data_IF_981084969980
#
_entry.id   IF_981084969980
#
_cell.length_a   1.000
_cell.length_b   1.000
_cell.length_c   1.000
_cell.angle_alpha   90.00
_cell.angle_beta   90.00
_cell.angle_gamma   90.00
#
_symmetry.space_group_name_H-M   'P 1'
#
loop_
_entity.id
_entity.type
_entity.pdbx_description
1 polymer ?
#
# COMPACT_ATOMS: atom_id res chain seq x y z
N UNK A 1 -47.44 4.08 -23.10
CA UNK A 1 -46.53 5.11 -22.13
C UNK A 1 -46.20 4.23 -21.08
N UNK A 2 -47.45 3.02 -20.25
CA UNK A 2 -46.96 2.32 -19.11
C UNK A 2 -46.10 1.23 -19.11
N UNK A 3 -46.11 0.79 -20.63
CA UNK A 3 -45.41 -0.55 -20.90
C UNK A 3 -43.61 -0.14 -21.06
N UNK A 4 -43.35 1.14 -21.42
CA UNK A 4 -41.95 1.79 -21.79
C UNK A 4 -41.55 1.65 -20.63
N UNK A 5 -42.04 2.21 -19.40
CA UNK A 5 -41.84 2.65 -18.36
C UNK A 5 -41.93 1.51 -17.54
N UNK A 6 -42.39 0.36 -17.38
CA UNK A 6 -41.83 -0.77 -16.60
C UNK A 6 -41.03 -1.77 -17.12
N UNK A 7 -40.67 -1.43 -18.55
CA UNK A 7 -39.92 -2.74 -19.50
C UNK A 7 -38.37 -1.54 -18.78
N UNK A 8 -38.21 -0.10 -19.00
CA UNK A 8 -37.51 0.79 -18.21
C UNK A 8 -36.87 0.48 -16.66
N UNK A 9 -38.25 0.09 -15.93
CA UNK A 9 -38.31 -0.35 -14.39
C UNK A 9 -37.52 -1.55 -14.19
N UNK A 10 -37.97 -2.53 -15.31
CA UNK A 10 -37.72 -4.11 -15.36
C UNK A 10 -36.03 -4.21 -15.82
N UNK A 11 -35.87 -3.57 -16.52
CA UNK A 11 -34.05 -3.22 -17.68
C UNK A 11 -33.25 -2.77 -16.45
N UNK A 12 -33.91 -1.74 -15.23
CA UNK A 12 -33.14 -1.44 -14.29
C UNK A 12 -32.58 -2.33 -13.32
N UNK A 13 -34.10 -3.02 -12.75
CA UNK A 13 -34.20 -3.81 -11.87
C UNK A 13 -32.99 -5.12 -12.41
N UNK A 14 -33.00 -5.52 -13.48
CA UNK A 14 -32.10 -6.92 -13.92
C UNK A 14 -30.59 -6.59 -14.54
N UNK A 15 -30.78 -5.30 -14.23
CA UNK A 15 -29.02 -4.79 -14.53
C UNK A 15 -28.13 -4.88 -13.25
N UNK A 16 -28.51 -5.25 -12.19
CA UNK A 16 -27.64 -6.42 -11.52
C UNK A 16 -27.91 -7.49 -11.53
N UNK A 17 -27.41 -8.52 -12.09
CA UNK A 17 -27.39 -10.05 -11.71
C UNK A 17 -27.64 -9.86 -10.13
N UNK A 18 -28.74 -10.21 -9.51
CA UNK A 18 -29.01 -9.96 -7.85
C UNK A 18 -28.14 -10.18 -7.34
N UNK A 19 -27.47 -9.21 -6.50
CA UNK A 19 -26.47 -9.39 -5.43
C UNK A 19 -27.00 -10.49 -4.29
N UNK A 20 -27.75 -11.26 -4.37
CA UNK A 20 -28.70 -11.46 -3.32
C UNK A 20 -27.57 -12.29 -2.63
N UNK A 21 -26.62 -12.98 -2.63
CA UNK A 21 -26.01 -13.20 -1.51
C UNK A 21 -25.34 -12.35 -0.89
N UNK A 22 -25.09 -10.97 -1.34
CA UNK A 22 -24.64 -9.78 -0.50
C UNK A 22 -25.83 -9.33 0.08
N UNK A 23 -26.98 -9.02 -0.52
CA UNK A 23 -28.05 -8.11 -0.38
C UNK A 23 -28.71 -9.06 1.39
N UNK A 24 -28.47 -10.57 1.38
CA UNK A 24 -28.39 -11.61 2.16
C UNK A 24 -27.65 -11.69 3.23
N UNK A 25 -26.25 -10.52 3.38
CA UNK A 25 -25.25 -10.99 4.58
C UNK A 25 -25.57 -9.18 4.96
N UNK A 26 -25.80 -9.47 6.55
CA UNK A 26 -26.37 -8.21 7.41
C UNK A 26 -24.97 -7.26 7.47
N UNK A 27 -25.04 -5.76 7.03
CA UNK A 27 -24.18 -5.20 7.52
C UNK A 27 -22.89 -5.06 9.02
N UNK A 28 -23.84 -5.56 9.93
CA UNK A 28 -22.87 -5.93 11.79
C UNK A 28 -22.51 -7.31 11.36
N UNK A 29 -22.97 -8.39 10.31
CA UNK A 29 -22.44 -9.57 10.49
C UNK A 29 -21.26 -9.86 9.77
N UNK A 30 -20.69 -9.03 8.54
CA UNK A 30 -19.66 -9.42 7.81
C UNK A 30 -17.98 -9.65 7.90
N UNK A 31 -18.11 -8.41 9.31
CA UNK A 31 -16.55 -8.80 9.79
C UNK A 31 -16.17 -10.35 10.62
N UNK A 32 -17.37 -10.90 10.89
CA UNK A 32 -17.56 -12.33 11.39
C UNK A 32 -17.25 -13.06 10.54
N UNK A 33 -18.00 -13.19 9.14
CA UNK A 33 -17.40 -13.94 8.67
C UNK A 33 -16.61 -13.57 7.34
N UNK A 34 -16.28 -12.44 7.09
CA UNK A 34 -15.02 -12.16 6.80
C UNK A 34 -13.95 -13.50 7.55
N UNK A 35 -13.95 -12.93 8.93
CA UNK A 35 -12.78 -13.76 9.92
C UNK A 35 -12.86 -14.89 10.04
N UNK A 36 -14.36 -15.73 9.66
CA UNK A 36 -14.21 -17.03 9.60
C UNK A 36 -14.28 -17.39 8.19
N UNK A 37 -13.91 -17.13 7.40
CA UNK A 37 -13.73 -17.02 5.96
C UNK A 37 -11.86 -17.48 5.77
N UNK A 38 -10.97 -16.27 6.38
CA UNK A 38 -9.84 -16.28 6.65
C UNK A 38 -9.29 -17.62 7.30
N UNK A 39 -9.93 -17.77 8.47
CA UNK A 39 -9.67 -18.98 9.35
C UNK A 39 -9.81 -20.61 8.52
N UNK A 40 -10.95 -20.50 7.55
CA UNK A 40 -11.04 -21.70 6.64
C UNK A 40 -9.67 -22.06 5.89
N UNK A 41 -9.64 -20.75 5.27
CA UNK A 41 -8.35 -20.72 4.15
C UNK A 41 -7.34 -21.15 4.73
N UNK A 42 -7.33 -20.16 6.00
CA UNK A 42 -5.54 -20.56 6.42
C UNK A 42 -5.80 -22.13 7.18
N UNK A 43 -6.77 -22.41 7.80
CA UNK A 43 -6.83 -24.09 7.84
C UNK A 43 -6.57 -25.33 7.14
N UNK A 44 -6.88 -24.61 6.00
CA UNK A 44 -6.71 -26.02 4.76
C UNK A 44 -5.49 -26.07 4.40
N UNK A 45 -5.02 -26.77 4.62
CA UNK A 45 -3.34 -27.74 4.51
C UNK A 45 -3.20 -27.84 3.18
N UNK A 46 -4.08 -28.27 2.60
CA UNK A 46 -4.32 -28.24 0.79
C UNK A 46 -4.31 -27.38 0.02
N UNK A 47 -4.89 -26.13 0.51
CA UNK A 47 -4.79 -24.81 -0.05
C UNK A 47 -3.29 -23.84 0.37
N UNK A 48 -2.92 -24.23 0.98
CA UNK A 48 -1.38 -23.16 1.17
C UNK A 48 -2.13 -22.02 1.34
N UNK A 49 -3.09 -21.50 1.87
CA UNK A 49 -3.23 -20.27 1.75
C UNK A 49 -4.00 -19.35 0.35
N UNK A 50 -4.18 -20.65 -0.37
CA UNK A 50 -4.56 -20.29 -2.00
C UNK A 50 -6.06 -20.42 -1.76
N UNK A 51 -6.79 -19.44 -2.37
CA UNK A 51 -8.33 -19.57 -3.17
C UNK A 51 -8.28 -18.76 -3.65
N UNK A 52 -9.69 -18.58 -4.43
CA UNK A 52 -10.45 -17.17 -4.98
C UNK A 52 -10.73 -16.53 -4.59
N UNK A 53 -11.23 -15.25 -5.08
CA UNK A 53 -11.51 -14.04 -4.43
C UNK A 53 -12.80 -13.44 -5.00
N UNK A 54 -13.51 -12.76 -4.64
CA UNK A 54 -14.15 -11.13 -5.52
C UNK A 54 -14.26 -10.61 -4.28
N UNK A 55 -13.63 -9.07 -4.87
CA UNK A 55 -13.56 -7.73 -4.32
C UNK A 55 -15.04 -6.98 -5.22
N UNK A 56 -15.56 -6.12 -3.90
CA UNK A 56 -16.51 -5.10 -4.50
C UNK A 56 -16.62 -3.92 -3.34
N UNK A 57 -16.57 -2.43 -4.26
CA UNK A 57 -16.62 -1.39 -4.03
C UNK A 57 -18.11 -1.43 -3.29
N UNK A 58 -17.65 -0.34 -1.84
CA UNK A 58 -19.07 -0.19 -0.76
C UNK A 58 -20.28 0.62 -1.41
N UNK A 59 -19.31 1.61 -1.93
CA UNK A 59 -20.45 2.35 -2.79
C UNK A 59 -21.65 1.87 -3.93
N UNK A 60 -21.34 0.69 -4.24
CA UNK A 60 -21.79 -0.23 -5.25
C UNK A 60 -22.49 -1.68 -3.95
N UNK A 61 -22.45 -1.36 -3.05
CA UNK A 61 -23.52 -2.53 -2.12
C UNK A 61 -24.39 -1.60 -1.80
N UNK A 62 -25.60 -2.53 -1.46
CA UNK A 62 -27.53 -1.99 -0.55
C UNK A 62 -27.07 -3.36 0.43
N UNK A 63 -26.26 -2.89 1.55
CA UNK A 63 -26.33 -3.37 2.72
C UNK A 63 -27.93 -3.51 3.21
N UNK A 64 -27.95 -4.91 3.55
CA UNK A 64 -29.26 -4.96 4.70
C UNK A 64 -29.21 -4.90 6.34
N UNK A 65 -29.62 -4.02 6.39
CA UNK A 65 -29.33 -3.06 7.82
C UNK A 65 -28.76 -2.05 7.63
N UNK A 66 -27.75 -1.76 6.78
CA UNK A 66 -26.88 -0.91 6.76
C UNK A 66 -27.84 0.33 5.54
N UNK A 67 -26.83 1.68 6.59
CA UNK A 67 -27.85 3.05 5.89
C UNK A 67 -27.10 3.33 4.90
N UNK A 68 -27.54 4.48 4.07
CA UNK A 68 -27.41 4.74 2.56
C UNK A 68 -26.00 5.06 2.36
N UNK A 69 -25.29 5.72 3.89
CA UNK A 69 -24.06 6.64 4.05
C UNK A 69 -23.25 5.83 4.41
N UNK A 70 -23.23 3.99 4.00
CA UNK A 70 -22.23 3.16 4.96
C UNK A 70 -21.53 2.02 3.86
N UNK A 71 -20.43 3.14 3.08
CA UNK A 71 -19.89 2.53 2.16
C UNK A 71 -18.87 0.78 2.09
N UNK A 72 -19.30 0.05 2.94
CA UNK A 72 -18.14 -0.91 3.22
C UNK A 72 -17.99 -1.54 2.16
N UNK A 73 -17.27 -2.00 2.02
CA UNK A 73 -16.66 -2.96 0.68
C UNK A 73 -16.28 -4.33 1.15
N UNK A 74 -16.55 -5.05 0.23
CA UNK A 74 -17.05 -6.94 0.38
C UNK A 74 -15.52 -7.57 -0.35
N UNK A 75 -15.06 -8.49 0.40
CA UNK A 75 -14.11 -9.12 -0.06
C UNK A 75 -14.75 -10.62 0.34
N UNK A 76 -15.08 -11.35 -0.88
CA UNK A 76 -14.81 -12.58 -0.37
C UNK A 76 -14.05 -13.56 -0.60
N UNK A 77 -13.95 -14.79 0.39
CA UNK A 77 -12.44 -15.67 -0.18
C UNK A 77 -13.09 -17.09 0.33
N UNK A 78 -12.38 -17.37 -0.60
CA UNK A 78 -13.17 -19.03 -1.12
C UNK A 78 -13.35 -19.83 -2.22
N UNK A 79 -13.89 -21.03 -2.27
CA UNK A 79 -13.97 -21.77 -3.87
C UNK A 79 -15.64 -20.50 -4.24
N UNK A 80 -15.23 -20.44 -5.53
CA UNK A 80 -15.24 -19.71 -6.99
C UNK A 80 -17.55 -19.99 -6.95
N UNK A 81 -17.92 -20.71 -6.40
CA UNK A 81 -19.24 -21.66 -6.67
C UNK A 81 -20.39 -21.10 -7.07
N UNK A 82 -20.47 -19.65 -6.15
CA UNK A 82 -22.09 -18.48 -6.56
C UNK A 82 -21.90 -17.72 -6.91
N UNK A 83 -21.11 -17.05 -6.11
CA UNK A 83 -20.50 -15.25 -6.45
C UNK A 83 -19.89 -15.32 -8.00
N UNK A 84 -19.17 -16.22 -8.64
CA UNK A 84 -18.31 -15.92 -9.86
C UNK A 84 -19.35 -15.94 -10.78
N UNK A 85 -20.65 -16.84 -10.78
CA UNK A 85 -21.48 -16.84 -11.69
C UNK A 85 -22.77 -15.74 -11.68
N UNK A 86 -22.84 -14.82 -10.33
CA UNK A 86 -23.39 -13.46 -10.46
C UNK A 86 -23.06 -12.84 -10.94
N UNK A 87 -21.50 -12.27 -10.62
CA UNK A 87 -20.94 -11.39 -11.29
C UNK A 87 -20.33 -11.73 -12.65
N UNK A 88 -19.87 -12.74 -13.08
CA UNK A 88 -19.76 -13.02 -14.53
C UNK A 88 -21.05 -13.15 -15.63
N UNK A 89 -22.28 -13.09 -14.83
CA UNK A 89 -23.34 -12.72 -15.74
C UNK A 89 -23.75 -11.23 -16.08
N UNK A 90 -22.89 -10.63 -15.24
CA UNK A 90 -23.52 -9.10 -15.64
C UNK A 90 -22.44 -8.46 -16.74
N UNK A 91 -23.13 -8.08 -17.72
CA UNK A 91 -22.25 -7.48 -19.22
C UNK A 91 -22.23 -6.31 -18.83
N UNK A 92 -22.88 -4.97 -17.54
CA UNK A 92 -22.76 -4.03 -17.69
C UNK A 92 -22.31 -3.61 -16.05
N UNK A 93 -21.81 -4.16 -15.64
CA UNK A 93 -21.52 -4.05 -14.43
C UNK A 93 -19.94 -3.06 -14.37
N UNK A 94 -19.37 -1.69 -14.06
CA UNK A 94 -18.65 -1.29 -13.88
C UNK A 94 -17.23 -1.89 -13.52
N UNK A 95 -16.44 -2.39 -14.77
CA UNK A 95 -15.13 -2.79 -13.89
C UNK A 95 -14.19 -1.81 -12.98
N UNK A 96 -14.72 -0.86 -12.94
CA UNK A 96 -14.14 0.10 -11.72
C UNK A 96 -14.42 -0.59 -10.03
N UNK A 97 -15.64 -1.06 -10.53
CA UNK A 97 -16.53 -1.09 -9.23
C UNK A 97 -16.30 -2.58 -8.83
N UNK A 98 -15.54 -3.44 -9.23
CA UNK A 98 -15.01 -4.89 -8.43
C UNK A 98 -13.96 -5.13 -9.39
N UNK A 99 -13.61 -6.35 -8.93
CA UNK A 99 -12.31 -7.06 -8.89
C UNK A 99 -12.49 -8.38 -8.75
N UNK A 100 -12.18 -9.72 -9.25
CA UNK A 100 -11.91 -11.12 -9.09
C UNK A 100 -11.00 -11.88 -10.15
N UNK A 101 -10.49 -12.89 -9.13
CA UNK A 101 -9.13 -13.49 -9.41
C UNK A 101 -8.93 -14.94 -8.39
N UNK A 102 -8.15 -15.17 -8.07
CA UNK A 102 -6.78 -16.13 -7.36
C UNK A 102 -6.30 -14.79 -6.17
N UNK A 103 -6.13 -15.75 -4.93
CA UNK A 103 -5.33 -14.51 -4.09
C UNK A 103 -4.71 -15.59 -3.14
N UNK A 104 -3.62 -15.19 -2.19
CA UNK A 104 -3.10 -16.11 -1.37
C UNK A 104 -3.14 -15.27 -0.02
N UNK A 105 -3.54 -16.04 0.94
CA UNK A 105 -3.26 -15.33 2.30
C UNK A 105 -2.61 -15.83 3.04
N UNK A 106 -1.76 -14.90 3.47
CA UNK A 106 -0.57 -15.37 4.68
C UNK A 106 -0.72 -14.05 5.64
N UNK A 107 0.06 -15.52 6.94
CA UNK A 107 -0.60 -14.69 8.71
C UNK A 107 0.48 -13.78 8.67
N UNK A 108 0.13 -13.12 9.56
CA UNK A 108 1.13 -11.81 9.57
C UNK A 108 1.02 -11.14 10.75
N UNK A 109 1.41 -12.00 12.27
CA UNK A 109 0.81 -12.33 13.69
C UNK A 109 -0.60 -12.38 14.03
N UNK A 110 -1.09 -11.48 14.15
CA UNK A 110 -2.95 -11.36 14.38
C UNK A 110 -3.86 -11.10 13.28
N UNK A 111 -3.00 -10.90 12.38
CA UNK A 111 -3.52 -9.82 11.01
C UNK A 111 -3.19 -10.75 9.77
N UNK A 112 -3.60 -10.36 8.63
CA UNK A 112 -3.43 -11.22 7.59
C UNK A 112 -2.86 -10.35 6.23
N UNK A 113 -2.14 -10.67 5.63
CA UNK A 113 -1.89 -9.76 4.38
C UNK A 113 -2.37 -10.94 3.08
N UNK A 114 -3.23 -10.41 2.32
CA UNK A 114 -4.07 -10.86 1.15
C UNK A 114 -3.36 -10.67 0.00
N UNK A 115 -2.46 -11.47 -0.96
CA UNK A 115 -2.41 -10.83 -2.11
C UNK A 115 -2.97 -11.61 -3.19
N UNK A 116 -3.34 -10.63 -4.00
CA UNK A 116 -4.50 -10.22 -4.90
C UNK A 116 -3.95 -10.89 -6.68
N UNK A 117 -4.12 -11.61 -6.86
CA UNK A 117 -4.01 -11.70 -8.80
C UNK A 117 -5.10 -11.84 -9.55
N UNK A 118 -5.29 -10.78 -10.07
CA UNK A 118 -6.86 -9.96 -10.53
C UNK A 118 -6.68 -11.02 -12.14
N UNK A 119 -8.04 -11.70 -12.49
CA UNK A 119 -8.19 -12.25 -13.52
C UNK A 119 -9.34 -11.05 -14.49
N UNK A 120 -10.16 -10.30 -13.57
CA UNK A 120 -11.09 -9.00 -14.53
C UNK A 120 -11.41 -7.92 -13.43
N UNK A 121 -11.64 -7.39 -13.96
CA UNK A 121 -12.04 -5.95 -13.12
C UNK A 121 -10.88 -4.73 -12.89
N UNK A 122 -11.17 -3.89 -12.70
CA UNK A 122 -9.97 -2.90 -12.25
C UNK A 122 -10.40 -2.18 -10.78
N UNK A 123 -10.83 -2.80 -9.84
CA UNK A 123 -10.70 -1.94 -8.26
C UNK A 123 -9.49 -2.31 -7.74
N UNK A 124 -9.07 -3.23 -8.43
CA UNK A 124 -7.11 -3.25 -8.06
C UNK A 124 -6.69 -2.17 -8.29
N UNK A 125 -6.80 -1.40 -9.12
CA UNK A 125 -5.85 -0.51 -9.37
C UNK A 125 -6.10 0.16 -8.19
N UNK A 126 -4.24 1.08 -8.28
CA UNK A 126 -4.08 1.69 -6.88
C UNK A 126 -5.00 3.07 -6.41
N UNK A 127 -5.60 3.38 -7.58
CA UNK A 127 -6.21 4.48 -7.06
C UNK A 127 -7.61 4.32 -6.51
N UNK A 128 -8.29 3.10 -7.18
CA UNK A 128 -9.22 2.63 -6.80
C UNK A 128 -9.32 1.73 -4.83
N UNK A 129 -8.53 0.97 -5.55
CA UNK A 129 -7.92 -0.05 -3.71
C UNK A 129 -7.51 1.00 -2.54
N UNK A 130 -7.18 1.79 -2.68
CA UNK A 130 -6.54 2.87 -1.75
C UNK A 130 -7.37 2.74 -0.66
N UNK A 131 -8.35 3.28 -1.14
CA UNK A 131 -9.53 3.61 0.11
C UNK A 131 -10.03 1.95 0.32
N UNK A 132 -9.99 1.12 0.04
CA UNK A 132 -10.06 0.11 0.02
C UNK A 132 -9.86 -0.34 1.17
N UNK A 133 -8.57 -0.27 0.55
CA UNK A 133 -7.53 -0.80 2.08
C UNK A 133 -7.69 0.02 3.15
N UNK A 134 -7.85 1.25 3.30
CA UNK A 134 -8.44 1.99 5.03
C UNK A 134 -9.18 1.06 5.29
N UNK A 135 -10.31 0.66 4.91
CA UNK A 135 -11.71 0.06 5.49
C UNK A 135 -10.84 -1.41 5.70
N UNK A 136 -10.86 -1.47 5.01
CA UNK A 136 -10.05 -3.48 6.10
C UNK A 136 -8.71 -3.11 6.87
N UNK A 137 -8.47 -1.99 6.94
CA UNK A 137 -7.36 -1.96 8.21
C UNK A 137 -8.27 -1.18 9.36
N UNK A 138 -9.40 -1.15 9.15
CA UNK A 138 -9.85 -0.38 10.28
C UNK A 138 -10.88 -1.19 10.77
N UNK A 139 -10.53 -3.09 11.46
CA UNK A 139 -11.38 -3.86 11.75
C UNK A 139 -10.58 -5.12 11.68
N UNK A 140 -10.60 -5.93 13.03
CA UNK A 140 -9.42 -7.08 12.93
C UNK A 140 -10.03 -8.79 12.33
N UNK A 141 -9.79 -9.49 11.89
CA UNK A 141 -7.95 -9.31 11.57
C UNK A 141 -7.62 -8.42 10.83
N UNK A 142 -6.56 -7.07 10.56
CA UNK A 142 -6.39 -5.78 9.64
C UNK A 142 -6.11 -7.32 8.75
N UNK A 143 -6.45 -6.60 7.93
CA UNK A 143 -6.51 -7.18 5.90
C UNK A 143 -5.39 -6.46 5.32
N UNK A 144 -4.60 -6.60 4.83
CA UNK A 144 -3.40 -5.76 3.93
C UNK A 144 -3.31 -6.25 2.56
N UNK A 145 -4.14 -5.48 1.56
CA UNK A 145 -4.08 -6.15 0.52
C UNK A 145 -3.45 -5.71 -0.47
N UNK A 146 -2.81 -6.95 -0.76
CA UNK A 146 -2.00 -6.11 -2.47
C UNK A 146 -1.88 -6.77 -3.79
N UNK A 147 -1.38 -5.99 -4.63
CA UNK A 147 -1.90 -6.78 -5.86
C UNK A 147 -0.44 -7.33 -6.35
N UNK A 148 -0.55 -8.75 -7.48
CA UNK A 148 0.65 -9.57 -7.35
C UNK A 148 0.17 -9.54 -9.23
N UNK A 149 1.42 -10.08 -9.68
CA UNK A 149 1.34 -10.01 -10.83
C UNK A 149 0.95 -11.79 -10.67
N UNK A 150 2.03 -12.84 -9.86
CA UNK A 150 1.87 -13.98 -10.02
C UNK A 150 1.97 -14.12 -8.89
N UNK A 151 1.35 -15.35 -7.96
CA UNK A 151 1.04 -15.90 -6.07
C UNK A 151 2.16 -16.61 -6.03
N UNK A 152 2.97 -17.18 -6.90
CA UNK A 152 4.04 -18.20 -6.74
C UNK A 152 5.07 -17.67 -6.11
N UNK A 153 5.17 -15.88 -6.28
CA UNK A 153 6.16 -15.12 -5.92
C UNK A 153 5.54 -14.85 -4.27
N UNK A 154 4.62 -15.08 -4.09
CA UNK A 154 4.40 -15.01 -2.48
C UNK A 154 4.74 -15.86 -1.74
N UNK A 155 5.18 -15.76 -0.09
CA UNK A 155 5.62 -16.84 0.19
C UNK A 155 4.10 -17.95 0.73
N UNK A 156 4.70 -19.31 0.77
CA UNK A 156 3.39 -19.88 1.53
C UNK A 156 3.42 -19.73 2.82
N UNK A 157 1.58 -19.10 3.61
CA UNK A 157 1.75 -19.74 4.66
C UNK A 157 2.39 -20.83 5.86
N UNK A 158 3.50 -20.43 6.71
CA UNK A 158 3.62 -21.24 7.58
C UNK A 158 2.70 -21.37 8.83
N UNK A 159 1.44 -22.12 8.53
CA UNK A 159 0.57 -22.41 9.71
C UNK A 159 1.46 -23.26 10.78
N UNK A 160 1.97 -22.42 11.45
CA UNK A 160 2.55 -23.00 12.63
C UNK A 160 1.33 -23.61 13.36
N UNK A 161 1.44 -24.66 13.50
CA UNK A 161 0.28 -25.67 14.29
C UNK A 161 -0.68 -24.74 15.23
N UNK A 162 -1.72 -24.21 15.25
CA UNK A 162 -1.85 -23.86 16.06
C UNK A 162 -2.02 -24.68 17.03
N UNK A 163 -1.61 -25.13 18.24
CA UNK A 163 -1.92 -25.98 19.50
C UNK A 163 -3.05 -26.03 19.67
N UNK A 164 -4.42 -26.77 19.92
CA UNK A 164 -5.72 -25.93 20.43
C UNK A 164 -6.10 -25.77 21.48
N UNK A 165 -4.72 -25.59 22.35
CA UNK A 165 -4.54 -25.00 23.80
C UNK A 165 -5.03 -23.89 24.25
N UNK A 166 -4.24 -22.90 23.57
CA UNK A 166 -4.13 -21.63 23.91
C UNK A 166 -5.19 -20.70 24.30
N UNK A 167 -6.15 -20.61 24.57
CA UNK A 167 -7.52 -19.60 24.51
C UNK A 167 -6.95 -18.58 24.94
N UNK A 168 -5.82 -18.72 25.70
CA UNK A 168 -5.21 -17.16 26.31
C UNK A 168 -4.36 -16.11 25.06
N UNK A 169 -4.43 -16.54 24.13
CA UNK A 169 -3.68 -16.33 22.26
C UNK A 169 -2.43 -15.75 23.11
N UNK A 170 -1.87 -16.53 24.14
CA UNK A 170 -0.25 -15.67 24.62
C UNK A 170 0.57 -16.12 23.48
N UNK A 171 0.78 -17.57 22.84
CA UNK A 171 1.50 -18.00 22.46
C UNK A 171 1.13 -17.40 20.28
N UNK A 172 0.35 -16.46 20.20
CA UNK A 172 -0.04 -16.04 18.93
C UNK A 172 0.81 -14.81 19.54
N UNK A 173 0.78 -13.89 20.03
CA UNK A 173 1.16 -13.11 20.86
C UNK A 173 3.18 -13.31 20.71
N UNK A 174 3.39 -14.26 21.55
CA UNK A 174 5.25 -14.80 21.43
C UNK A 174 5.31 -14.88 20.04
N UNK A 175 4.40 -15.34 19.27
CA UNK A 175 5.02 -15.85 17.68
C UNK A 175 5.73 -14.32 16.97
N UNK A 176 4.62 -13.03 17.47
CA UNK A 176 4.83 -12.00 16.77
C UNK A 176 6.31 -11.56 16.89
N UNK A 177 6.84 -11.44 18.34
CA UNK A 177 8.41 -10.73 18.64
C UNK A 177 9.38 -11.96 18.13
N UNK A 178 8.66 -13.39 18.31
CA UNK A 178 10.02 -14.41 17.10
C UNK A 178 9.68 -14.06 16.01
N UNK A 179 8.65 -13.46 15.02
CA UNK A 179 9.17 -13.53 13.69
C UNK A 179 9.15 -12.08 13.36
N UNK A 180 9.29 -10.91 13.96
CA UNK A 180 10.14 -9.67 14.00
C UNK A 180 11.50 -10.21 13.96
N UNK A 181 12.19 -11.04 14.72
CA UNK A 181 13.34 -11.44 14.53
C UNK A 181 14.36 -11.96 13.86
N UNK A 182 13.47 -12.94 13.13
CA UNK A 182 13.52 -13.82 12.06
C UNK A 182 13.43 -12.71 10.33
N UNK A 183 12.62 -12.42 10.57
CA UNK A 183 12.45 -11.09 9.47
C UNK A 183 13.75 -10.16 9.41
N UNK A 184 13.76 -9.38 10.72
CA UNK A 184 14.84 -8.61 10.86
C UNK A 184 16.15 -8.86 10.60
N UNK A 185 16.64 -10.16 10.92
CA UNK A 185 17.99 -11.28 10.19
C UNK A 185 17.34 -11.53 8.94
N UNK A 186 16.51 -11.82 8.65
CA UNK A 186 16.58 -11.89 6.73
C UNK A 186 17.01 -10.16 6.49
N UNK A 187 16.64 -9.33 6.97
CA UNK A 187 16.88 -8.32 6.20
C UNK A 187 17.76 -8.08 6.02
N UNK A 188 18.72 -8.06 6.80
CA UNK A 188 20.00 -7.26 6.82
C UNK A 188 21.52 -8.89 6.44
N UNK A 189 20.69 -10.26 5.77
CA UNK A 189 21.64 -10.80 4.85
C UNK A 189 20.83 -10.49 3.60
N UNK A 190 20.05 -9.95 3.20
CA UNK A 190 19.40 -9.99 2.02
C UNK A 190 20.39 -8.77 1.26
N UNK A 191 20.09 -7.31 2.79
CA UNK A 191 21.09 -6.05 2.57
C UNK A 191 22.65 -6.19 2.16
N UNK A 192 23.32 -7.27 2.98
CA UNK A 192 24.81 -8.19 2.48
C UNK A 192 24.52 -8.69 0.90
N UNK A 193 23.66 -9.61 0.40
CA UNK A 193 24.05 -10.33 -0.43
C UNK A 193 23.75 -9.23 -1.87
N UNK A 194 22.85 -8.10 -1.67
CA UNK A 194 22.53 -7.28 -2.39
C UNK A 194 23.84 -6.39 -3.14
N UNK A 195 24.81 -5.54 -1.71
CA UNK A 195 25.96 -5.23 -1.94
C UNK A 195 26.94 -6.07 -2.44
N UNK A 196 26.72 -7.44 -2.32
CA UNK A 196 27.64 -8.67 -2.59
C UNK A 196 27.58 -8.91 -3.82
N UNK A 197 26.28 -8.28 -4.93
CA UNK A 197 26.03 -9.27 -5.86
C UNK A 197 26.35 -7.78 -7.06
N UNK A 198 27.14 -8.38 -8.33
CA UNK A 198 28.21 -7.97 -8.78
C UNK A 198 27.41 -7.22 -10.32
N UNK A 199 26.45 -7.80 -10.65
CA UNK A 199 25.19 -8.23 -11.73
C UNK A 199 23.68 -7.17 -11.63
N UNK A 200 23.50 -6.86 -12.40
CA UNK A 200 21.89 -6.49 -11.86
C UNK A 200 21.17 -7.64 -11.69
N UNK A 201 21.30 -8.56 -13.33
CA UNK A 201 20.52 -9.61 -12.90
C UNK A 201 20.56 -10.38 -11.35
N UNK A 202 21.49 -10.49 -10.72
CA UNK A 202 21.82 -11.72 -9.38
C UNK A 202 20.67 -10.23 -8.65
N UNK A 203 20.77 -8.94 -8.28
CA UNK A 203 20.76 -8.28 -8.38
C UNK A 203 19.31 -7.57 -7.42
N UNK A 204 18.40 -7.94 -9.05
CA UNK A 204 16.63 -7.58 -8.84
C UNK A 204 16.17 -8.61 -8.38
N UNK A 205 16.27 -10.28 -8.44
CA UNK A 205 15.40 -10.98 -7.31
C UNK A 205 16.03 -10.30 -5.70
N UNK A 206 17.04 -10.10 -5.33
CA UNK A 206 17.37 -9.74 -4.46
C UNK A 206 16.38 -8.56 -3.70
N UNK A 207 16.13 -7.67 -4.38
CA UNK A 207 15.50 -6.02 -4.25
C UNK A 207 14.03 -6.66 -4.00
N UNK A 208 13.21 -7.73 -5.11
CA UNK A 208 11.88 -8.26 -4.90
C UNK A 208 11.84 -8.88 -3.17
N UNK A 209 12.94 -9.39 -2.86
CA UNK A 209 12.82 -10.18 -1.85
C UNK A 209 13.25 -9.04 -0.73
N UNK A 210 13.78 -8.44 -0.61
CA UNK A 210 14.03 -7.16 -0.17
C UNK A 210 12.79 -6.63 0.51
N UNK A 211 12.03 -6.32 -0.92
CA UNK A 211 10.93 -5.33 -0.51
C UNK A 211 9.83 -5.93 -0.16
N UNK A 212 9.25 -7.58 -0.22
CA UNK A 212 8.54 -8.44 0.29
C UNK A 212 9.02 -8.79 2.04
N UNK A 213 10.30 -7.95 2.07
CA UNK A 213 10.85 -8.92 3.74
C UNK A 213 10.18 -7.58 4.63
N UNK A 214 10.60 -6.71 4.05
CA UNK A 214 10.49 -4.93 4.62
C UNK A 214 8.96 -5.17 4.55
N UNK A 215 7.83 -5.16 3.75
CA UNK A 215 6.65 -5.07 4.12
C UNK A 215 5.92 -6.19 4.77
N UNK A 216 6.82 -6.93 5.60
CA UNK A 216 5.83 -8.01 6.01
C UNK A 216 6.47 -7.33 7.73
N UNK A 217 7.47 -7.04 7.59
CA UNK A 217 8.73 -6.28 8.72
C UNK A 217 7.44 -5.31 9.04
N UNK A 218 7.32 -3.99 8.48
CA UNK A 218 6.19 -2.86 8.47
C UNK A 218 4.64 -3.76 9.13
N UNK A 219 4.33 -4.48 8.55
CA UNK A 219 3.25 -5.19 9.59
C UNK A 219 3.28 -5.77 10.66
N UNK A 220 4.36 -6.31 10.68
CA UNK A 220 4.53 -7.19 12.59
C UNK A 220 5.17 -5.74 13.36
N UNK A 221 5.93 -4.65 12.93
CA UNK A 221 5.94 -3.36 13.60
C UNK A 221 4.59 -3.24 13.94
N UNK A 222 3.31 -2.90 13.32
CA UNK A 222 2.11 -2.26 13.50
C UNK A 222 1.49 -3.17 14.44
N UNK A 223 1.68 -4.61 14.23
CA UNK A 223 0.86 -5.38 15.36
C UNK A 223 1.41 -5.47 16.59
N UNK A 224 2.91 -5.16 16.33
CA UNK A 224 3.76 -5.29 17.99
C UNK A 224 3.28 -3.94 18.81
N UNK A 225 2.86 -2.60 18.23
CA UNK A 225 2.15 -1.98 18.77
C UNK A 225 1.16 -1.47 19.07
N UNK A 226 0.08 -2.46 18.43
CA UNK A 226 -1.47 -2.65 18.96
C UNK A 226 -1.74 -3.76 19.29
N UNK A 227 -0.92 -4.82 19.26
CA UNK A 227 -1.15 -6.50 20.32
C UNK A 227 -0.40 -6.93 21.23
N UNK A 228 0.83 -6.42 20.92
CA UNK A 228 1.90 -6.62 22.23
C UNK A 228 1.87 -5.76 23.24
N UNK A 229 1.96 -4.02 22.57
CA UNK A 229 2.55 -3.03 24.12
C UNK A 229 1.18 -3.33 24.50
N UNK A 230 -0.16 -3.16 24.46
CA UNK A 230 -1.13 -3.21 25.13
C UNK A 230 -1.43 -4.49 26.71
N UNK A 231 -0.39 -5.74 26.10
CA UNK A 231 0.12 -7.17 26.49
C UNK A 231 0.51 -6.80 27.28
N UNK A 232 1.75 -6.14 27.53
CA UNK A 232 2.93 -5.98 28.02
C UNK A 232 3.19 -6.85 29.27
N UNK A 233 2.40 -6.06 30.61
CA UNK A 233 2.28 -6.81 31.82
C UNK A 233 2.02 -8.04 31.53
N UNK A 234 1.11 -8.54 31.14
CA UNK A 234 0.60 -10.55 30.93
C UNK A 234 1.86 -10.70 30.14
N UNK A 235 2.29 -10.69 29.53
CA UNK A 235 3.52 -11.24 28.38
C UNK A 235 4.67 -11.51 29.49
N UNK A 236 4.78 -10.52 30.12
CA UNK A 236 6.08 -10.34 30.89
C UNK A 236 6.36 -11.15 32.24
N UNK A 237 5.13 -11.48 32.49
CA UNK A 237 5.05 -12.72 34.27
C UNK A 237 5.94 -13.56 34.44
N UNK A 238 6.71 -14.02 33.51
CA UNK A 238 7.49 -15.29 33.27
C UNK A 238 8.71 -14.85 33.65
N UNK A 239 9.48 -15.73 34.88
CA UNK A 239 11.10 -15.74 35.04
C UNK A 239 11.94 -14.68 34.53
N UNK A 240 12.79 -14.03 34.82
CA UNK A 240 14.18 -13.67 34.30
C UNK A 240 14.71 -14.50 33.63
N UNK A 241 15.41 -14.04 32.50
CA UNK A 241 15.82 -14.57 31.70
C UNK A 241 15.18 -15.88 30.65
N UNK A 242 14.09 -15.88 30.39
CA UNK A 242 13.64 -16.32 29.19
C UNK A 242 13.84 -15.58 27.98
N UNK A 243 13.65 -16.81 27.02
CA UNK A 243 14.26 -16.42 25.29
C UNK A 243 13.06 -14.98 25.14
N UNK A 244 11.83 -14.95 25.21
CA UNK A 244 10.47 -14.31 24.99
C UNK A 244 10.76 -13.05 25.49
N UNK A 245 11.19 -12.70 26.75
CA UNK A 245 11.52 -11.45 27.51
C UNK A 245 12.57 -11.01 27.07
N UNK A 246 13.63 -11.39 26.78
CA UNK A 246 15.16 -10.77 26.18
C UNK A 246 14.39 -10.31 24.38
N UNK A 247 13.75 -10.91 23.72
CA UNK A 247 13.13 -10.68 22.47
C UNK A 247 12.08 -9.30 22.83
N UNK A 248 11.06 -9.56 24.08
CA UNK A 248 10.40 -7.90 24.24
C UNK A 248 11.62 -6.66 24.93
N UNK A 249 12.28 -7.01 25.33
CA UNK A 249 12.93 -5.94 25.92
C UNK A 249 13.48 -5.30 24.50
N UNK A 250 14.40 -6.20 23.68
CA UNK A 250 15.11 -5.76 22.72
C UNK A 250 14.01 -5.33 21.94
N UNK A 251 12.65 -5.26 21.15
CA UNK A 251 11.90 -4.36 20.61
C UNK A 251 11.33 -3.41 20.88
N UNK A 252 11.15 -3.31 22.56
CA UNK A 252 10.40 -2.28 23.04
C UNK A 252 11.49 -1.21 22.95
N UNK A 253 13.29 -1.44 23.35
CA UNK A 253 13.75 -0.63 23.35
C UNK A 253 13.97 -0.48 22.38
N UNK A 254 14.27 -1.23 21.14
CA UNK A 254 14.33 -0.63 19.77
C UNK A 254 13.19 0.89 18.95
N UNK A 255 12.20 0.18 19.32
CA UNK A 255 11.11 1.14 19.43
C UNK A 255 10.85 2.72 19.95
N UNK A 256 11.26 2.52 21.46
CA UNK A 256 11.37 3.78 22.11
C UNK A 256 12.68 4.81 21.46
N UNK A 257 13.60 4.57 21.71
CA UNK A 257 15.22 4.62 20.52
C UNK A 257 14.22 5.38 19.35
N UNK A 258 13.68 4.68 18.95
CA UNK A 258 13.18 5.06 17.47
C UNK A 258 12.30 6.45 17.84
N UNK A 259 11.35 6.37 18.76
CA UNK A 259 10.16 7.29 19.20
C UNK A 259 10.83 8.67 19.79
N UNK A 260 11.75 8.51 20.40
CA UNK A 260 12.95 9.02 21.19
C UNK A 260 13.66 9.86 19.55
N UNK A 261 14.48 9.30 18.84
CA UNK A 261 14.35 10.27 17.73
C UNK A 261 13.56 10.71 16.57
N UNK A 262 13.12 10.45 16.36
CA UNK A 262 11.53 11.07 15.79
C UNK A 262 11.33 12.64 16.74
N UNK A 263 11.89 12.77 17.85
CA UNK A 263 11.16 13.83 19.40
C UNK A 263 12.46 14.49 18.73
N UNK A 264 14.27 14.28 17.98
CA UNK A 264 15.06 14.72 18.03
C UNK A 264 15.43 14.25 19.50
N UNK A 265 15.60 13.22 20.12
CA UNK A 265 16.57 12.56 20.75
C UNK A 265 17.73 11.87 20.27
N UNK A 266 19.15 12.35 20.11
CA UNK A 266 20.19 12.00 19.89
C UNK A 266 21.35 11.72 20.98
N UNK A 267 20.90 11.31 22.28
CA UNK A 267 21.70 11.23 23.02
C UNK A 267 22.56 10.00 23.41
N UNK A 268 22.14 8.90 22.29
CA UNK A 268 23.26 7.96 22.40
C UNK A 268 23.41 7.49 20.40
N UNK A 269 24.78 6.84 20.17
CA UNK A 269 24.93 6.46 18.69
C UNK A 269 23.72 5.82 18.34
N UNK A 270 22.90 4.85 19.06
CA UNK A 270 21.65 4.37 17.95
C UNK A 270 20.60 5.32 17.61
N UNK A 271 20.41 6.31 18.68
CA UNK A 271 19.41 7.53 18.62
C UNK A 271 19.75 8.65 17.58
N UNK A 272 20.85 8.73 16.95
CA UNK A 272 22.00 9.45 16.24
C UNK A 272 21.98 9.09 14.85
N UNK A 273 21.93 7.50 14.81
CA UNK A 273 21.66 6.24 13.82
C UNK A 273 20.10 6.59 13.27
N UNK A 274 19.18 6.22 14.09
CA UNK A 274 17.65 6.57 13.74
C UNK A 274 17.30 7.89 13.61
N UNK A 275 18.09 8.70 14.14
CA UNK A 275 17.69 10.00 13.71
C UNK A 275 17.98 10.34 11.71
N UNK A 276 19.05 10.22 12.32
CA UNK A 276 19.99 10.15 10.25
C UNK A 276 19.14 9.02 9.30
N UNK A 277 18.74 8.13 9.74
CA UNK A 277 17.79 6.98 8.93
C UNK A 277 16.60 7.94 8.31
N UNK A 278 15.99 8.60 9.54
CA UNK A 278 14.74 9.44 9.19
C UNK A 278 14.81 10.03 8.53
N UNK A 279 16.27 11.70 8.78
CA UNK A 279 16.23 12.27 7.47
C UNK A 279 16.75 11.30 6.16
N UNK A 280 17.62 10.67 6.03
CA UNK A 280 17.44 9.39 4.67
C UNK A 280 15.93 9.29 4.27
N UNK A 281 15.04 8.59 5.07
CA UNK A 281 13.76 8.62 4.34
C UNK A 281 12.92 9.35 4.06
N UNK A 282 13.19 10.63 4.27
CA UNK A 282 12.37 11.60 4.17
C UNK A 282 12.72 12.03 2.50
N UNK A 283 14.01 12.18 2.65
CA UNK A 283 15.11 12.64 1.18
C UNK A 283 14.23 11.55 0.44
N UNK A 284 14.58 10.61 0.66
CA UNK A 284 14.62 9.46 -0.54
C UNK A 284 12.75 9.92 -0.92
N UNK A 285 11.57 9.43 -0.29
CA UNK A 285 10.34 9.92 -0.28
C UNK A 285 10.15 11.46 -1.44
N UNK A 286 10.82 12.51 -1.01
CA UNK A 286 10.81 13.77 -2.06
C UNK A 286 11.35 13.37 -3.18
N UNK A 287 12.36 13.01 -3.42
CA UNK A 287 13.00 12.17 -4.77
C UNK A 287 11.96 11.35 -5.05
N UNK A 288 11.05 10.23 -4.56
CA UNK A 288 9.98 9.81 -5.44
C UNK A 288 8.79 10.11 -5.91
N UNK A 289 8.87 11.65 -5.16
CA UNK A 289 7.40 12.29 -5.31
C UNK A 289 8.03 13.24 -6.53
N UNK A 290 9.13 13.60 -6.31
CA UNK A 290 9.45 14.74 -7.72
C UNK A 290 9.67 13.31 -9.08
N UNK A 291 10.21 12.16 -8.69
CA UNK A 291 10.05 11.40 -10.47
C UNK A 291 8.98 11.08 -10.96
N UNK A 292 7.50 10.69 -9.72
CA UNK A 292 6.54 10.50 -9.93
C UNK A 292 5.59 11.23 -10.13
N UNK A 293 6.53 12.89 -9.90
CA UNK A 293 4.97 13.76 -10.81
C UNK A 293 5.88 14.52 -12.14
N UNK A 294 6.89 14.56 -12.25
CA UNK A 294 7.39 14.68 -13.65
C UNK A 294 6.67 13.41 -14.18
N UNK A 295 6.94 12.28 -14.17
CA UNK A 295 6.48 11.14 -15.08
C UNK A 295 4.72 11.08 -14.97
N UNK A 296 4.22 11.70 -13.80
CA UNK A 296 2.56 12.13 -14.50
C UNK A 296 2.50 13.22 -15.50
N UNK A 297 3.75 14.16 -15.60
CA UNK A 297 3.71 14.89 -16.81
C UNK A 297 2.77 15.72 -16.48
N UNK A 298 2.77 16.63 -18.18
CA UNK A 298 1.91 17.50 -18.35
C UNK A 298 0.47 18.16 -17.71
N UNK A 299 0.32 17.78 -16.76
CA UNK A 299 -0.90 17.80 -16.25
C UNK A 299 -0.78 18.18 -14.90
N UNK A 300 0.44 18.90 -14.14
CA UNK A 300 0.71 19.08 -13.21
C UNK A 300 0.92 20.39 -12.73
N UNK A 301 0.52 21.18 -12.17
CA UNK A 301 1.31 23.02 -11.80
C UNK A 301 2.39 22.69 -11.61
N UNK A 302 3.26 23.38 -12.62
CA UNK A 302 5.06 23.52 -12.28
C UNK A 302 5.11 24.10 -10.61
N UNK A 303 4.60 24.83 -10.13
CA UNK A 303 4.94 24.85 -8.44
C UNK A 303 4.66 23.97 -7.29
N UNK A 304 3.94 23.10 -7.68
CA UNK A 304 4.01 21.20 -7.21
C UNK A 304 5.47 20.85 -7.36
N UNK A 305 6.28 20.73 -8.96
CA UNK A 305 7.49 20.45 -8.58
C UNK A 305 8.42 21.00 -8.37
N UNK A 306 8.02 22.42 -8.33
CA UNK A 306 9.06 23.76 -7.13
C UNK A 306 9.16 23.40 -6.02
N UNK A 307 7.95 23.04 -5.03
CA UNK A 307 8.09 22.72 -4.02
C UNK A 307 8.46 21.68 -3.69
N UNK A 308 8.53 20.55 -4.59
CA UNK A 308 9.16 19.23 -4.12
C UNK A 308 11.12 19.19 -4.42
N UNK A 309 11.27 20.18 -4.96
CA UNK A 309 12.43 20.48 -5.36
C UNK A 309 13.36 20.96 -4.09
N UNK A 310 12.71 22.09 -3.21
CA UNK A 310 12.76 22.79 -2.13
C UNK A 310 12.45 22.21 -1.28
N UNK A 311 11.35 21.48 -1.07
CA UNK A 311 11.97 20.31 0.16
C UNK A 311 13.03 19.43 0.19
N UNK A 312 13.44 18.58 -1.06
CA UNK A 312 14.41 17.89 -1.10
C UNK A 312 15.43 18.47 -0.68
N UNK A 313 15.63 20.03 -1.14
CA UNK A 313 16.65 21.05 -0.92
C UNK A 313 16.95 21.44 0.64
N UNK A 314 15.65 21.70 1.47
CA UNK A 314 16.00 22.08 2.63
C UNK A 314 16.06 20.43 3.64
N UNK A 315 15.87 19.49 3.17
CA UNK A 315 15.87 18.29 3.94
C UNK A 315 17.77 17.73 3.71
N UNK A 316 18.50 17.72 2.66
CA UNK A 316 19.57 17.78 2.27
C UNK A 316 20.21 18.75 2.99
N UNK A 317 19.59 20.12 3.02
CA UNK A 317 20.33 20.76 3.95
C UNK A 317 20.11 20.86 5.66
N UNK A 318 19.30 20.12 5.99
CA UNK A 318 19.37 19.60 7.19
C UNK A 318 20.11 18.56 7.58
N UNK A 319 20.28 17.72 6.75
CA UNK A 319 21.14 16.37 6.74
C UNK A 319 23.01 16.49 6.98
N UNK A 320 23.00 17.41 6.09
CA UNK A 320 24.59 18.07 5.89
C UNK A 320 24.61 18.57 7.56
N UNK A 321 23.76 19.64 7.86
CA UNK A 321 24.08 19.89 9.47
C UNK A 321 23.60 18.86 10.22
N UNK A 322 23.50 17.56 10.08
CA UNK A 322 23.49 16.97 10.94
C UNK A 322 24.73 15.79 11.16
N UNK A 323 25.63 15.86 9.43
CA UNK A 323 26.51 15.00 9.50
C UNK A 323 27.49 15.70 10.20
N UNK A 324 27.70 17.05 9.94
CA UNK A 324 28.50 18.33 10.37
C UNK A 324 28.60 17.96 12.18
N UNK A 325 27.67 17.56 12.39
CA UNK A 325 27.74 17.20 14.27
C UNK A 325 27.72 15.97 14.50
N UNK A 326 27.68 15.31 13.58
CA UNK A 326 27.38 13.74 13.96
C UNK A 326 28.31 12.79 13.19
N UNK A 327 28.47 11.73 14.02
CA UNK A 327 29.48 10.73 12.70
C UNK A 327 28.40 9.89 12.18
N UNK A 328 28.10 10.25 10.79
CA UNK A 328 27.76 9.82 9.84
C UNK A 328 28.05 8.53 9.35
N UNK A 329 26.47 6.98 9.15
CA UNK A 329 27.05 5.94 8.65
C UNK A 329 26.81 5.90 7.20
N UNK A 330 25.77 7.18 6.88
CA UNK A 330 24.75 7.35 5.57
C UNK A 330 25.46 8.72 4.68
N UNK A 331 26.85 8.59 4.51
CA UNK A 331 27.52 9.90 4.16
C UNK A 331 27.47 9.70 2.47
N UNK A 332 27.48 8.35 1.87
CA UNK A 332 27.50 8.03 0.56
C UNK A 332 26.21 8.32 0.10
N UNK A 333 24.92 7.91 0.40
CA UNK A 333 23.64 8.04 0.56
C UNK A 333 23.43 9.42 0.10
N UNK A 334 23.98 10.08 0.75
CA UNK A 334 23.86 12.10 1.15
C UNK A 334 24.68 12.59 -0.36
N UNK A 335 25.54 12.53 -0.45
CA UNK A 335 26.12 12.63 -1.71
C UNK A 335 25.60 12.22 -3.52
N UNK A 336 24.88 10.96 -2.78
CA UNK A 336 24.34 10.34 -4.08
C UNK A 336 23.01 11.42 -4.49
N UNK A 337 22.53 11.66 -3.32
CA UNK A 337 21.33 12.55 -2.94
C UNK A 337 21.42 13.69 -3.47
N UNK A 338 22.76 14.61 -3.57
CA UNK A 338 22.57 15.79 -3.51
C UNK A 338 23.37 15.88 -5.17
N UNK A 339 23.86 14.94 -5.75
CA UNK A 339 23.91 14.81 -6.93
C UNK A 339 22.38 14.73 -8.27
N UNK A 340 21.83 14.06 -7.41
CA UNK A 340 20.23 13.94 -7.95
C UNK A 340 19.82 14.70 -8.14
N UNK A 341 19.56 15.41 -6.81
CA UNK A 341 19.02 17.12 -7.15
C UNK A 341 19.97 17.93 -7.74
N UNK A 342 20.97 17.84 -8.06
CA UNK A 342 21.84 18.66 -9.19
C UNK A 342 21.01 18.07 -10.50
N UNK A 343 21.16 17.58 -10.77
CA UNK A 343 20.34 16.41 -12.06
C UNK A 343 19.32 16.76 -12.41
N UNK A 344 17.84 16.88 -11.22
CA UNK A 344 16.95 17.33 -10.95
C UNK A 344 16.61 18.86 -11.16
N UNK A 345 17.65 19.30 -10.52
CA UNK A 345 17.31 21.07 -10.89
C UNK A 345 17.71 21.35 -12.76
N UNK A 346 18.66 20.80 -13.42
CA UNK A 346 19.06 21.10 -14.64
C UNK A 346 18.02 20.23 -15.47
N UNK A 347 17.48 19.17 -15.42
CA UNK A 347 16.34 18.85 -15.97
C UNK A 347 15.20 19.70 -16.11
N UNK A 348 14.69 19.84 -14.89
CA UNK A 348 13.41 20.92 -14.41
C UNK A 348 13.54 22.44 -15.12
N UNK A 349 15.03 22.80 -15.18
CA UNK A 349 15.44 24.09 -15.63
C UNK A 349 14.98 23.93 -17.26
N UNK A 350 15.19 23.12 -18.03
CA UNK A 350 14.97 22.90 -19.28
C UNK A 350 13.18 22.48 -19.51
N UNK A 351 12.72 21.70 -18.52
CA UNK A 351 11.63 21.36 -18.40
C UNK A 351 10.28 22.53 -18.01
N UNK A 352 10.65 23.09 -17.27
CA UNK A 352 10.02 24.46 -16.36
C UNK A 352 9.49 25.70 -17.76
N UNK A 353 10.07 26.29 -18.57
CA UNK A 353 9.35 26.59 -19.78
C UNK A 353 8.28 26.17 -20.58
N UNK A 354 8.20 25.07 -21.06
CA UNK A 354 6.91 24.11 -21.48
C UNK A 354 6.20 23.81 -21.16
N UNK A 355 6.24 23.31 -19.33
CA UNK A 355 5.54 22.74 -18.09
C UNK A 355 4.30 24.04 -18.22
N UNK A 356 5.12 25.43 -17.63
CA UNK A 356 4.45 26.42 -17.77
C UNK A 356 3.66 27.26 -18.82
N UNK A 357 3.59 26.92 -20.28
CA UNK A 357 2.94 27.47 -21.11
C UNK A 357 1.85 26.17 -21.57
N UNK A 358 2.42 24.55 -21.32
CA UNK A 358 1.10 24.11 -21.14
C UNK A 358 0.09 24.16 -20.16
N UNK A 359 0.29 24.44 -19.01
CA UNK A 359 -0.42 25.00 -17.74
C UNK A 359 -0.73 25.62 -18.28
N UNK A 360 -0.56 26.91 -18.64
CA UNK A 360 -1.41 28.26 -18.75
C UNK A 360 -2.67 27.84 -20.33
N UNK A 361 -2.17 27.20 -21.03
CA UNK A 361 -3.25 26.60 -21.90
C UNK A 361 -4.70 25.72 -21.58
N UNK A 362 -4.06 24.52 -20.50
CA UNK A 362 -4.97 23.88 -19.93
C UNK A 362 -6.04 24.74 -19.39
N UNK A 363 -5.53 25.94 -18.68
CA UNK A 363 -6.73 26.62 -18.04
C UNK A 363 -7.53 27.40 -18.46
N UNK A 364 -6.97 28.14 -19.62
CA UNK A 364 -7.61 28.93 -20.91
C UNK A 364 -8.46 27.36 -21.84
N UNK A 365 -8.17 26.67 -21.77
CA UNK A 365 -9.02 25.27 -22.28
C UNK A 365 -10.34 25.09 -21.99
N UNK A 366 -10.07 25.05 -20.23
CA UNK A 366 -11.07 24.91 -19.34
C UNK A 366 -12.14 25.89 -19.52
N UNK A 367 -11.03 27.30 -19.54
CA UNK A 367 -12.18 28.18 -19.86
C UNK A 367 -13.26 28.21 -21.12
N UNK A 368 -12.27 27.82 -22.17
CA UNK A 368 -12.97 27.85 -23.87
C UNK A 368 -13.98 26.86 -23.92
N UNK A 369 -13.96 25.93 -23.17
CA UNK A 369 -15.16 24.71 -22.64
C UNK A 369 -16.45 25.09 -22.15
N UNK A 370 -16.04 25.82 -20.81
CA UNK A 370 -16.74 26.21 -19.99
C UNK A 370 -18.06 27.42 -21.02
N UNK A 371 -17.46 28.28 -21.55
CA UNK A 371 -18.32 29.18 -22.36
C UNK A 371 -18.34 28.62 -24.11
N UNK A 372 -18.55 27.40 -24.17
CA UNK A 372 -19.12 26.48 -24.99
C UNK A 372 -17.96 27.34 -26.67
N UNK A 373 -17.02 27.49 -26.43
CA UNK A 373 -16.07 28.27 -27.64
C UNK A 373 -14.74 27.16 -28.25
N UNK A 374 -15.85 26.54 -28.82
CA UNK A 374 -15.48 25.43 -29.50
C UNK A 374 -14.10 25.06 -30.09
N UNK A 375 -14.35 26.58 -31.33
CA UNK A 375 -12.82 27.03 -32.17
C UNK A 375 -11.59 27.42 -31.10
N UNK A 376 -11.75 28.16 -30.11
CA UNK A 376 -10.85 27.97 -29.55
C UNK A 376 -9.99 26.91 -28.99
N UNK A 377 -11.34 25.86 -28.13
CA UNK A 377 -10.53 25.03 -27.50
C UNK A 377 -10.05 23.66 -28.67
N UNK A 378 -10.65 24.07 -30.05
CA UNK A 378 -9.44 23.18 -30.94
C UNK A 378 -8.15 24.00 -30.83
N UNK A 379 -7.79 24.97 -31.45
CA UNK A 379 -6.74 25.82 -31.40
C UNK A 379 -5.94 25.64 -30.43
N UNK A 380 -6.62 25.48 -29.23
CA UNK A 380 -5.67 25.07 -27.94
C UNK A 380 -5.29 23.67 -27.67
N UNK A 381 -6.08 23.01 -27.72
CA UNK A 381 -5.55 21.65 -27.81
C UNK A 381 -4.28 21.21 -29.18
N UNK A 382 -4.60 21.62 -30.17
CA UNK A 382 -3.56 21.46 -31.34
C UNK A 382 -1.90 22.21 -30.50
N UNK A 383 -2.19 23.48 -29.79
CA UNK A 383 -1.20 24.23 -29.44
C UNK A 383 -0.30 23.20 -28.44
N UNK A 384 -1.37 22.45 -27.36
CA UNK A 384 -0.62 21.82 -26.35
C UNK A 384 -0.05 20.39 -26.59
N UNK A 385 -0.13 20.37 -28.16
CA UNK A 385 0.13 18.75 -28.38
C UNK A 385 1.32 19.21 -29.02
N UNK A 386 1.80 20.83 -29.77
CA UNK A 386 2.88 20.76 -30.09
C UNK A 386 4.30 21.17 -28.85
N UNK A 387 3.61 21.66 -27.40
CA UNK A 387 4.31 21.34 -26.61
C UNK A 387 4.06 20.33 -26.38
N UNK A 388 3.87 19.07 -26.33
CA UNK A 388 4.01 17.79 -25.98
C UNK A 388 4.63 17.17 -26.54
N UNK A 389 5.25 17.41 -27.84
CA UNK A 389 6.16 16.99 -28.78
C UNK A 389 7.45 17.43 -28.50
N UNK A 390 7.45 18.66 -28.17
CA UNK A 390 8.83 19.35 -27.04
C UNK A 390 9.13 18.84 -26.37
N UNK A 391 8.58 18.58 -25.32
CA UNK A 391 8.55 17.55 -23.92
C UNK A 391 9.06 17.00 -24.30
N UNK A 392 8.57 16.04 -24.77
CA UNK A 392 8.72 14.36 -25.36
C UNK A 392 10.15 14.15 -26.25
N UNK A 393 10.62 15.21 -26.69
CA UNK A 393 11.85 15.28 -27.53
C UNK A 393 12.89 15.43 -26.33
N UNK A 394 12.75 16.40 -25.23
CA UNK A 394 13.64 16.23 -24.05
C UNK A 394 14.19 15.25 -23.01
N UNK A 395 13.48 13.66 -23.67
CA UNK A 395 13.68 12.82 -22.93
C UNK A 395 14.12 11.50 -24.29
#
# INVERSE_FOLDING_TARGET
MNNIIQQIQQYMKAKLGKLDAVNNTKYGSYQSLFKKKVMEVLKDPKANGTCDYVLVSGEHLSWNGGSTSEEQPLLFLGQKTSWEKEVKASKTMDLKAYSYGTCKLVKVGSDVQIALCPEKGKLTQDTLLKPLKKVFKSFKPKAYLEVVADLNEVESSTVVDADQEDESGLNLLKSIGADLQKYHLAIEKIKKAIVAATTEEDKMPLLVKQNQVLKRLKHLCASWATDIVPQAEQLITEKQGKTWQKIYQKWSTFFEKRKAAKAGDSSDQEGVKAQEENIYTKALKDVELFHANIEKGKWINPSIIETNIENLAEHLNKWKAFVEKNQSTLEKELRALEDVLIKTRKDWAKLKPLAVEYYAKDQELGQALNNFNLELAQNLMNEMEIINNKISKLF
#
